data_IF_930249411390
#
_entry.id   IF_930249411390
#
_cell.length_a   1.000
_cell.length_b   1.000
_cell.length_c   1.000
_cell.angle_alpha   90.00
_cell.angle_beta   90.00
_cell.angle_gamma   90.00
#
_symmetry.space_group_name_H-M   'P 1'
#
loop_
_entity.id
_entity.type
_entity.pdbx_description
1 polymer ?
2 non-polymer ?
3 water ?
#
# COMPACT_ATOMS: atom_id res chain seq x y z
N UNK A 6 25.24 8.42 10.77
CA UNK A 6 24.09 9.28 11.01
C UNK A 6 22.89 8.83 10.20
N UNK A 7 23.15 8.31 8.99
CA UNK A 7 22.09 7.82 8.12
C UNK A 7 21.20 6.84 8.88
N UNK A 8 21.80 6.04 9.76
CA UNK A 8 21.09 5.01 10.52
C UNK A 8 20.73 5.47 11.92
N UNK A 9 20.49 6.77 12.09
CA UNK A 9 20.35 7.34 13.43
C UNK A 9 19.12 6.80 14.16
N UNK A 10 18.06 6.45 13.42
CA UNK A 10 16.84 5.95 14.03
C UNK A 10 16.80 4.42 14.09
N UNK A 11 17.87 3.75 13.72
CA UNK A 11 17.87 2.30 13.58
C UNK A 11 18.75 1.67 14.65
N UNK A 12 18.40 0.44 15.02
CA UNK A 12 19.24 -0.39 15.87
C UNK A 12 20.10 -1.29 15.00
N UNK A 13 21.37 -1.40 15.36
CA UNK A 13 22.26 -2.35 14.69
C UNK A 13 22.08 -3.71 15.33
N UNK A 14 21.81 -4.72 14.50
CA UNK A 14 21.60 -6.09 14.95
C UNK A 14 22.85 -6.90 14.66
N UNK A 15 23.24 -7.75 15.60
CA UNK A 15 24.41 -8.58 15.36
C UNK A 15 24.03 -9.79 14.51
N UNK A 16 24.87 -10.19 13.55
CA UNK A 16 24.51 -11.32 12.67
C UNK A 16 24.17 -12.61 13.40
N UNK A 17 24.76 -12.86 14.56
CA UNK A 17 24.50 -14.09 15.27
C UNK A 17 23.05 -14.20 15.74
N UNK A 18 22.30 -13.11 15.71
CA UNK A 18 20.91 -13.11 16.14
C UNK A 18 19.95 -13.43 15.00
N UNK A 19 20.45 -13.55 13.77
CA UNK A 19 19.62 -13.68 12.58
C UNK A 19 19.84 -15.07 11.99
N UNK A 20 18.73 -15.75 11.67
CA UNK A 20 18.75 -17.03 10.96
C UNK A 20 17.87 -16.88 9.72
N UNK A 21 18.50 -16.90 8.56
CA UNK A 21 17.76 -16.93 7.30
C UNK A 21 17.29 -18.36 7.01
N UNK A 22 16.05 -18.50 6.55
CA UNK A 22 15.44 -19.81 6.40
C UNK A 22 14.99 -20.11 4.97
N UNK A 23 14.26 -19.20 4.34
CA UNK A 23 13.77 -19.43 2.98
C UNK A 23 13.78 -18.13 2.19
N UNK A 24 14.09 -18.24 0.90
CA UNK A 24 14.03 -17.07 0.02
C UNK A 24 12.57 -16.80 -0.31
N UNK A 25 12.13 -15.57 -0.08
CA UNK A 25 10.78 -15.12 -0.40
C UNK A 25 10.75 -14.01 -1.43
N UNK A 26 11.89 -13.62 -1.98
CA UNK A 26 11.93 -12.59 -2.98
C UNK A 26 13.36 -12.26 -3.35
N UNK A 27 13.49 -11.32 -4.29
CA UNK A 27 14.78 -10.82 -4.72
C UNK A 27 14.83 -9.33 -4.43
N UNK A 28 15.93 -8.89 -3.81
CA UNK A 28 16.18 -7.48 -3.63
C UNK A 28 16.84 -6.87 -4.85
N UNK A 29 17.15 -5.58 -4.74
CA UNK A 29 17.83 -4.89 -5.82
C UNK A 29 19.19 -5.51 -6.11
N UNK A 30 19.89 -5.97 -5.06
CA UNK A 30 21.14 -6.70 -5.26
C UNK A 30 21.33 -7.63 -4.06
N UNK A 31 20.51 -8.66 -4.04
CA UNK A 31 20.42 -9.57 -2.91
C UNK A 31 19.10 -10.29 -2.96
N UNK A 32 18.88 -11.09 -1.94
CA UNK A 32 17.62 -11.81 -1.78
C UNK A 32 16.87 -11.28 -0.57
N UNK A 33 15.57 -11.55 -0.56
CA UNK A 33 14.73 -11.36 0.62
C UNK A 33 14.41 -12.73 1.16
N UNK A 34 14.52 -12.89 2.48
CA UNK A 34 14.29 -14.16 3.12
C UNK A 34 13.27 -14.01 4.24
N UNK A 35 12.57 -15.11 4.54
CA UNK A 35 11.93 -15.26 5.83
C UNK A 35 12.94 -15.91 6.78
N UNK A 36 12.94 -15.47 8.03
CA UNK A 36 13.83 -16.03 9.01
C UNK A 36 13.39 -15.74 10.42
N UNK A 37 14.33 -15.89 11.35
CA UNK A 37 14.05 -15.70 12.77
C UNK A 37 15.08 -14.74 13.37
N UNK A 38 14.62 -13.95 14.33
CA UNK A 38 15.44 -12.99 15.06
C UNK A 38 15.39 -13.31 16.55
N UNK A 39 16.57 -13.44 17.17
CA UNK A 39 16.68 -13.66 18.60
C UNK A 39 16.97 -12.33 19.30
N UNK A 40 16.14 -11.98 20.28
CA UNK A 40 16.42 -10.83 21.14
C UNK A 40 15.35 -10.74 22.23
N UNK A 46 12.31 -16.42 19.91
CA UNK A 46 12.61 -15.94 18.57
C UNK A 46 11.37 -15.33 17.93
N UNK A 47 11.57 -14.32 17.11
CA UNK A 47 10.50 -13.63 16.40
C UNK A 47 10.69 -13.88 14.90
N UNK A 48 9.64 -14.24 14.17
CA UNK A 48 9.76 -14.32 12.71
C UNK A 48 10.02 -12.94 12.13
N UNK A 49 10.85 -12.91 11.09
CA UNK A 49 11.24 -11.65 10.46
C UNK A 49 11.37 -11.85 8.96
N UNK A 50 11.33 -10.74 8.24
CA UNK A 50 11.72 -10.67 6.84
C UNK A 50 13.08 -9.98 6.77
N UNK A 51 13.94 -10.46 5.87
CA UNK A 51 15.34 -10.07 5.85
C UNK A 51 15.73 -9.81 4.40
N UNK A 52 16.14 -8.58 4.10
CA UNK A 52 16.63 -8.24 2.77
C UNK A 52 18.14 -8.03 2.82
N UNK A 53 18.86 -8.73 1.96
CA UNK A 53 20.32 -8.67 1.97
C UNK A 53 20.84 -7.79 0.83
N UNK A 54 22.06 -7.28 1.02
CA UNK A 54 22.83 -6.63 -0.03
C UNK A 54 24.11 -7.46 -0.18
N UNK A 55 24.20 -8.20 -1.27
CA UNK A 55 25.19 -9.24 -1.46
C UNK A 55 26.46 -8.69 -2.11
N UNK A 56 27.55 -9.43 -1.96
CA UNK A 56 28.86 -8.97 -2.40
C UNK A 56 28.80 -8.54 -3.86
N UNK A 57 29.43 -7.39 -4.13
CA UNK A 57 29.48 -6.84 -5.47
C UNK A 57 28.55 -5.66 -5.69
N UNK A 58 27.73 -5.30 -4.70
CA UNK A 58 26.85 -4.16 -4.84
C UNK A 58 27.64 -2.89 -5.14
N UNK A 59 27.02 -1.99 -5.89
CA UNK A 59 27.65 -0.76 -6.30
C UNK A 59 27.51 0.30 -5.22
N UNK A 60 28.24 1.40 -5.39
CA UNK A 60 28.11 2.53 -4.48
C UNK A 60 26.68 3.02 -4.43
N UNK A 61 26.06 3.22 -5.58
CA UNK A 61 24.67 3.67 -5.62
C UNK A 61 23.76 2.70 -4.89
N UNK A 62 23.97 1.40 -5.10
CA UNK A 62 23.14 0.40 -4.41
C UNK A 62 23.34 0.48 -2.90
N UNK A 63 24.57 0.74 -2.45
CA UNK A 63 24.80 0.86 -1.02
C UNK A 63 24.12 2.11 -0.46
N UNK A 64 24.20 3.22 -1.18
CA UNK A 64 23.55 4.45 -0.72
C UNK A 64 22.03 4.25 -0.64
N UNK A 65 21.45 3.62 -1.66
CA UNK A 65 20.01 3.40 -1.65
C UNK A 65 19.60 2.43 -0.54
N UNK A 66 20.43 1.41 -0.30
CA UNK A 66 20.10 0.37 0.67
C UNK A 66 20.15 0.93 2.10
N UNK A 67 21.25 1.59 2.45
CA UNK A 67 21.35 2.18 3.78
C UNK A 67 20.42 3.38 3.93
N UNK A 68 20.17 4.11 2.84
CA UNK A 68 19.17 5.16 2.90
C UNK A 68 17.78 4.62 3.18
N UNK A 69 17.42 3.52 2.54
CA UNK A 69 16.14 2.87 2.82
C UNK A 69 16.07 2.45 4.29
N UNK A 70 17.11 1.79 4.78
CA UNK A 70 17.16 1.41 6.19
C UNK A 70 16.96 2.61 7.09
N UNK A 71 17.61 3.72 6.76
CA UNK A 71 17.56 4.89 7.62
C UNK A 71 16.20 5.54 7.65
N UNK A 72 15.56 5.67 6.50
CA UNK A 72 14.21 6.25 6.51
C UNK A 72 13.24 5.32 7.23
N UNK A 73 13.38 4.00 7.03
CA UNK A 73 12.49 3.06 7.71
C UNK A 73 12.65 3.15 9.22
N UNK A 74 13.88 3.35 9.69
CA UNK A 74 14.10 3.51 11.12
C UNK A 74 13.42 4.75 11.67
N UNK A 75 13.31 5.79 10.84
CA UNK A 75 12.64 7.01 11.28
C UNK A 75 11.15 6.81 11.45
N UNK A 76 10.54 5.86 10.73
CA UNK A 76 9.11 5.69 10.77
C UNK A 76 8.71 4.86 11.99
N UNK A 77 7.83 5.42 12.83
CA UNK A 77 7.30 4.71 14.00
C UNK A 77 5.79 5.00 14.03
N UNK A 78 5.01 4.13 13.39
CA UNK A 78 3.58 4.32 13.24
C UNK A 78 2.88 2.97 13.13
N UNK A 79 1.69 2.91 13.72
CA UNK A 79 0.91 1.68 13.78
C UNK A 79 0.64 1.09 12.40
N UNK A 80 0.62 1.93 11.36
CA UNK A 80 0.25 1.49 10.02
C UNK A 80 1.40 1.53 9.05
N UNK A 81 2.63 1.52 9.55
CA UNK A 81 3.84 1.47 8.73
C UNK A 81 4.65 0.27 9.19
N UNK A 82 5.18 -0.48 8.22
CA UNK A 82 5.96 -1.68 8.55
C UNK A 82 7.08 -1.29 9.52
N UNK A 83 7.28 -2.14 10.53
CA UNK A 83 8.24 -1.85 11.59
C UNK A 83 9.60 -2.45 11.24
N UNK A 84 10.62 -1.61 11.28
CA UNK A 84 12.00 -2.06 11.14
C UNK A 84 12.48 -2.61 12.48
N UNK A 85 12.96 -3.85 12.47
CA UNK A 85 13.58 -4.41 13.67
C UNK A 85 15.01 -3.91 13.83
N UNK A 86 15.75 -3.86 12.73
CA UNK A 86 17.11 -3.35 12.78
C UNK A 86 17.81 -3.57 11.46
N UNK A 87 19.12 -3.30 11.49
CA UNK A 87 19.95 -3.33 10.31
C UNK A 87 21.27 -3.99 10.67
N UNK A 88 21.83 -4.72 9.70
CA UNK A 88 23.20 -5.17 9.76
C UNK A 88 23.97 -4.36 8.73
N UNK A 89 24.80 -3.42 9.21
CA UNK A 89 25.64 -2.61 8.35
C UNK A 89 27.12 -2.79 8.61
N UNK A 90 27.51 -3.32 9.76
CA UNK A 90 28.91 -3.48 10.12
C UNK A 90 29.52 -4.78 9.61
N UNK A 91 28.70 -5.67 9.06
CA UNK A 91 29.15 -6.97 8.57
C UNK A 91 28.51 -7.22 7.22
N UNK A 92 29.12 -8.14 6.46
CA UNK A 92 28.61 -8.51 5.14
C UNK A 92 28.10 -9.94 5.17
N UNK A 93 26.97 -10.24 4.50
CA UNK A 93 26.14 -9.28 3.74
C UNK A 93 25.39 -8.32 4.66
N UNK A 94 25.20 -7.08 4.20
CA UNK A 94 24.37 -6.14 4.94
C UNK A 94 22.91 -6.57 4.83
N UNK A 95 22.13 -6.20 5.85
CA UNK A 95 20.74 -6.64 5.89
C UNK A 95 19.83 -5.57 6.47
N UNK A 96 18.60 -5.55 5.95
CA UNK A 96 17.48 -4.82 6.55
C UNK A 96 16.49 -5.85 7.06
N UNK A 97 16.09 -5.73 8.33
CA UNK A 97 15.27 -6.74 9.00
C UNK A 97 13.99 -6.08 9.50
N UNK A 98 12.84 -6.60 9.05
CA UNK A 98 11.55 -6.08 9.50
C UNK A 98 10.73 -7.17 10.18
N UNK A 99 9.64 -6.73 10.80
CA UNK A 99 8.63 -7.66 11.27
C UNK A 99 8.08 -8.48 10.11
N UNK A 100 7.47 -9.62 10.46
CA UNK A 100 6.89 -10.55 9.50
C UNK A 100 5.41 -10.71 9.82
N UNK A 101 4.57 -10.69 8.79
CA UNK A 101 3.12 -10.83 8.94
C UNK A 101 2.66 -12.16 8.37
N UNK A 102 2.19 -13.06 9.23
CA UNK A 102 1.74 -14.36 8.76
C UNK A 102 0.67 -14.24 7.68
N UNK A 103 -0.20 -13.23 7.76
CA UNK A 103 -1.28 -13.11 6.78
C UNK A 103 -0.80 -12.57 5.43
N UNK A 104 0.40 -11.99 5.39
CA UNK A 104 1.01 -11.62 4.13
C UNK A 104 0.44 -10.35 3.52
N UNK A 105 0.60 -10.26 2.20
CA UNK A 105 0.23 -9.07 1.45
C UNK A 105 -1.29 -8.98 1.26
N UNK A 106 -1.78 -7.75 1.26
CA UNK A 106 -3.21 -7.48 1.31
C UNK A 106 -3.93 -7.92 0.04
N UNK A 107 -3.29 -7.78 -1.13
CA UNK A 107 -3.97 -8.15 -2.36
C UNK A 107 -4.29 -9.64 -2.40
N UNK A 108 -3.29 -10.48 -2.09
CA UNK A 108 -3.50 -11.92 -2.06
C UNK A 108 -4.43 -12.31 -0.93
N UNK A 109 -4.28 -11.67 0.24
CA UNK A 109 -5.15 -11.91 1.39
C UNK A 109 -6.62 -11.72 1.02
N UNK A 110 -6.98 -10.59 0.42
CA UNK A 110 -8.40 -10.35 0.14
C UNK A 110 -8.91 -11.27 -0.98
N UNK A 111 -8.07 -11.62 -1.96
CA UNK A 111 -8.52 -12.52 -3.01
C UNK A 111 -8.79 -13.92 -2.48
N UNK A 112 -8.11 -14.32 -1.41
CA UNK A 112 -8.28 -15.65 -0.82
C UNK A 112 -9.35 -15.68 0.25
N UNK A 113 -9.98 -14.54 0.54
CA UNK A 113 -10.98 -14.40 1.60
C UNK A 113 -12.18 -13.62 1.09
N UNK A 114 -12.55 -13.87 -0.16
CA UNK A 114 -13.60 -13.10 -0.82
C UNK A 114 -14.91 -13.17 -0.05
N UNK A 115 -15.45 -12.00 0.29
CA UNK A 115 -16.72 -11.92 0.98
C UNK A 115 -16.69 -12.25 2.46
N UNK A 116 -15.52 -12.39 3.09
CA UNK A 116 -15.45 -12.89 4.45
C UNK A 116 -15.49 -11.80 5.52
N UNK A 117 -15.49 -10.53 5.14
CA UNK A 117 -15.43 -9.45 6.11
C UNK A 117 -16.65 -8.54 6.02
N UNK A 118 -16.88 -7.80 7.09
CA UNK A 118 -17.94 -6.82 7.12
C UNK A 118 -17.47 -5.53 6.47
N UNK A 119 -18.43 -4.70 6.06
CA UNK A 119 -18.10 -3.37 5.56
C UNK A 119 -17.27 -2.60 6.57
N UNK A 120 -17.64 -2.68 7.85
CA UNK A 120 -16.89 -1.97 8.88
C UNK A 120 -15.45 -2.44 8.94
N UNK A 121 -15.23 -3.75 8.79
CA UNK A 121 -13.87 -4.26 8.80
C UNK A 121 -13.09 -3.75 7.59
N UNK A 122 -13.70 -3.76 6.41
CA UNK A 122 -13.01 -3.28 5.22
C UNK A 122 -12.69 -1.80 5.33
N UNK A 123 -13.66 -1.00 5.77
CA UNK A 123 -13.41 0.44 5.92
C UNK A 123 -12.36 0.69 7.00
N UNK A 124 -12.33 -0.13 8.04
CA UNK A 124 -11.30 0.00 9.06
C UNK A 124 -9.91 -0.21 8.51
N UNK A 125 -9.75 -1.17 7.60
CA UNK A 125 -8.45 -1.37 6.97
C UNK A 125 -8.05 -0.15 6.16
N UNK A 126 -9.03 0.49 5.49
CA UNK A 126 -8.72 1.68 4.71
C UNK A 126 -8.34 2.86 5.61
N UNK A 127 -9.01 3.00 6.76
CA UNK A 127 -8.60 4.05 7.69
C UNK A 127 -7.15 3.87 8.11
N UNK A 128 -6.75 2.63 8.39
CA UNK A 128 -5.38 2.39 8.81
C UNK A 128 -4.37 2.70 7.72
N UNK A 129 -4.65 2.26 6.49
CA UNK A 129 -3.77 2.59 5.38
C UNK A 129 -3.67 4.10 5.22
N UNK A 130 -4.81 4.80 5.29
CA UNK A 130 -4.81 6.25 5.14
C UNK A 130 -4.00 6.92 6.24
N UNK A 131 -4.11 6.42 7.48
CA UNK A 131 -3.35 6.99 8.58
C UNK A 131 -1.85 6.79 8.36
N UNK A 132 -1.46 5.63 7.86
CA UNK A 132 -0.07 5.42 7.51
C UNK A 132 0.41 6.36 6.43
N UNK A 133 -0.41 6.56 5.39
CA UNK A 133 -0.03 7.45 4.32
C UNK A 133 0.00 8.91 4.78
N UNK A 134 -0.94 9.30 5.63
CA UNK A 134 -0.88 10.65 6.19
C UNK A 134 0.45 10.88 6.90
N UNK A 135 0.91 9.87 7.66
CA UNK A 135 2.18 9.97 8.36
C UNK A 135 3.34 10.11 7.39
N UNK A 136 3.38 9.25 6.36
CA UNK A 136 4.46 9.32 5.38
C UNK A 136 4.49 10.69 4.69
N UNK A 137 3.33 11.14 4.21
CA UNK A 137 3.25 12.44 3.54
C UNK A 137 3.71 13.56 4.46
N UNK A 138 3.27 13.53 5.72
CA UNK A 138 3.70 14.53 6.68
C UNK A 138 5.22 14.48 6.91
N UNK A 139 5.81 13.29 6.91
CA UNK A 139 7.25 13.13 7.03
C UNK A 139 7.97 13.48 5.74
N UNK A 140 7.24 13.88 4.71
CA UNK A 140 7.79 14.27 3.41
C UNK A 140 8.37 13.07 2.65
N UNK A 141 7.74 11.91 2.82
CA UNK A 141 8.11 10.73 2.07
C UNK A 141 7.02 10.42 1.06
N UNK A 142 7.39 10.44 -0.23
CA UNK A 142 6.46 10.08 -1.30
C UNK A 142 6.64 8.61 -1.60
N UNK A 143 5.54 7.85 -1.54
CA UNK A 143 5.66 6.39 -1.65
C UNK A 143 5.95 5.95 -3.08
N UNK A 144 5.12 6.42 -4.03
CA UNK A 144 5.29 6.18 -5.46
C UNK A 144 4.74 4.85 -5.94
N UNK A 145 4.53 3.88 -5.05
CA UNK A 145 4.05 2.56 -5.46
C UNK A 145 3.03 2.02 -4.48
N UNK A 146 2.10 2.86 -4.05
CA UNK A 146 1.05 2.43 -3.15
C UNK A 146 0.04 1.57 -3.91
N UNK A 147 -0.15 0.35 -3.42
CA UNK A 147 -1.00 -0.67 -4.02
C UNK A 147 -1.17 -1.75 -2.97
N UNK A 148 -2.27 -2.51 -3.08
CA UNK A 148 -2.51 -3.55 -2.09
C UNK A 148 -1.35 -4.52 -1.99
N UNK A 149 -0.65 -4.78 -3.10
CA UNK A 149 0.46 -5.73 -3.05
C UNK A 149 1.59 -5.25 -2.14
N UNK A 150 1.62 -3.96 -1.78
CA UNK A 150 2.65 -3.40 -0.92
C UNK A 150 2.16 -3.11 0.50
N UNK A 151 1.05 -3.73 0.91
CA UNK A 151 0.50 -3.55 2.24
C UNK A 151 0.43 -4.92 2.91
N UNK A 152 0.95 -5.02 4.12
CA UNK A 152 0.91 -6.25 4.89
C UNK A 152 -0.22 -6.19 5.90
N UNK A 153 -0.75 -7.38 6.25
CA UNK A 153 -1.87 -7.50 7.16
C UNK A 153 -1.44 -8.35 8.34
N UNK A 154 -1.59 -7.81 9.57
CA UNK A 154 -1.27 -8.59 10.76
C UNK A 154 -2.50 -9.34 11.26
N UNK A 155 -2.33 -10.08 12.36
CA UNK A 155 -3.39 -10.95 12.86
C UNK A 155 -4.44 -10.19 13.66
N UNK A 156 -4.33 -8.87 13.76
CA UNK A 156 -5.42 -8.03 14.23
C UNK A 156 -6.11 -7.29 13.09
N UNK A 157 -5.83 -7.70 11.84
CA UNK A 157 -6.34 -7.04 10.64
C UNK A 157 -5.77 -5.64 10.44
N UNK A 158 -4.67 -5.32 11.12
CA UNK A 158 -4.04 -4.02 10.95
C UNK A 158 -3.19 -4.03 9.69
N UNK A 159 -3.38 -3.02 8.84
CA UNK A 159 -2.64 -2.91 7.59
C UNK A 159 -1.40 -2.04 7.81
N UNK A 160 -0.26 -2.53 7.33
CA UNK A 160 1.02 -1.83 7.45
C UNK A 160 1.52 -1.51 6.04
N UNK A 161 1.59 -0.21 5.73
CA UNK A 161 2.15 0.21 4.45
C UNK A 161 3.61 -0.19 4.38
N UNK A 162 4.00 -0.79 3.25
CA UNK A 162 5.34 -1.29 3.04
C UNK A 162 5.74 -0.93 1.61
N UNK A 163 6.92 -1.39 1.18
CA UNK A 163 7.30 -1.25 -0.22
C UNK A 163 8.29 -2.36 -0.55
N UNK A 164 7.86 -3.30 -1.38
CA UNK A 164 8.67 -4.45 -1.75
C UNK A 164 9.38 -4.23 -3.08
N UNK A 165 9.27 -3.05 -3.67
CA UNK A 165 9.82 -2.80 -4.98
C UNK A 165 8.87 -3.22 -6.07
N UNK A 166 9.31 -3.00 -7.31
CA UNK A 166 8.46 -3.27 -8.45
C UNK A 166 8.46 -4.76 -8.81
N UNK A 186 3.68 0.55 -12.49
CA UNK A 186 2.31 0.26 -12.05
C UNK A 186 1.33 1.28 -12.61
N UNK A 187 1.17 1.29 -13.94
CA UNK A 187 0.37 2.31 -14.61
C UNK A 187 -1.00 2.44 -13.95
N UNK A 188 -1.62 1.30 -13.68
CA UNK A 188 -3.00 1.24 -13.22
C UNK A 188 -3.21 1.90 -11.86
N UNK A 189 -2.15 2.06 -11.08
CA UNK A 189 -2.23 2.64 -9.75
C UNK A 189 -1.70 4.08 -9.71
N UNK A 190 -1.21 4.61 -10.83
CA UNK A 190 -0.41 5.83 -10.82
C UNK A 190 -1.20 7.01 -11.38
N UNK A 191 -1.04 8.16 -10.73
CA UNK A 191 -1.74 9.36 -11.13
C UNK A 191 -1.26 9.83 -12.50
N UNK A 192 -2.12 10.54 -13.25
CA UNK A 192 -1.73 10.94 -14.61
C UNK A 192 -0.47 11.79 -14.67
N UNK A 193 -0.27 12.72 -13.73
CA UNK A 193 0.91 13.58 -13.80
C UNK A 193 2.18 12.80 -13.52
N UNK A 194 2.11 11.74 -12.71
CA UNK A 194 3.28 10.91 -12.47
C UNK A 194 3.60 10.07 -13.72
N UNK A 195 2.57 9.54 -14.38
CA UNK A 195 2.79 8.83 -15.63
C UNK A 195 3.35 9.75 -16.69
N UNK A 196 2.72 10.92 -16.84
CA UNK A 196 3.01 11.77 -17.99
C UNK A 196 4.36 12.45 -17.87
N UNK A 197 4.69 12.96 -16.69
CA UNK A 197 5.93 13.71 -16.54
C UNK A 197 6.66 13.45 -15.22
N UNK A 198 6.42 12.32 -14.57
CA UNK A 198 7.22 11.88 -13.44
C UNK A 198 7.05 12.78 -12.22
N UNK A 199 5.89 13.44 -12.11
CA UNK A 199 5.61 14.29 -10.96
C UNK A 199 4.98 13.42 -9.88
N UNK A 200 5.82 12.88 -9.01
CA UNK A 200 5.38 12.03 -7.90
C UNK A 200 5.35 12.89 -6.64
N UNK A 201 4.18 13.02 -6.03
CA UNK A 201 4.00 13.77 -4.80
C UNK A 201 3.01 13.00 -3.92
N UNK A 202 2.74 13.53 -2.74
CA UNK A 202 1.72 12.92 -1.90
C UNK A 202 0.34 13.02 -2.54
N UNK A 203 0.16 13.91 -3.52
CA UNK A 203 -1.11 13.95 -4.24
C UNK A 203 -1.24 12.85 -5.29
N UNK A 204 -0.13 12.42 -5.90
CA UNK A 204 -0.19 11.22 -6.72
C UNK A 204 -0.36 9.97 -5.85
N UNK A 205 0.19 9.97 -4.64
CA UNK A 205 -0.10 8.89 -3.70
C UNK A 205 -1.59 8.83 -3.35
N UNK A 206 -2.26 9.98 -3.31
CA UNK A 206 -3.70 9.99 -3.02
C UNK A 206 -4.48 9.31 -4.13
N UNK A 207 -4.11 9.56 -5.39
CA UNK A 207 -4.71 8.82 -6.50
C UNK A 207 -4.54 7.31 -6.27
N UNK A 208 -3.31 6.89 -5.98
CA UNK A 208 -3.06 5.47 -5.71
C UNK A 208 -3.92 4.98 -4.57
N UNK A 209 -4.07 5.80 -3.52
CA UNK A 209 -4.89 5.38 -2.38
C UNK A 209 -6.33 5.12 -2.82
N UNK A 210 -6.85 5.97 -3.71
CA UNK A 210 -8.18 5.71 -4.26
C UNK A 210 -8.25 4.36 -4.94
N UNK A 211 -7.22 4.00 -5.69
CA UNK A 211 -7.19 2.67 -6.31
C UNK A 211 -7.17 1.58 -5.23
N UNK A 212 -6.39 1.81 -4.17
CA UNK A 212 -6.36 0.84 -3.07
C UNK A 212 -7.74 0.71 -2.43
N UNK A 213 -8.46 1.81 -2.28
CA UNK A 213 -9.82 1.74 -1.75
C UNK A 213 -10.67 0.79 -2.59
N UNK A 214 -10.56 0.90 -3.92
CA UNK A 214 -11.31 0.04 -4.82
C UNK A 214 -10.84 -1.41 -4.70
N UNK A 215 -9.54 -1.62 -4.57
CA UNK A 215 -9.02 -2.97 -4.35
C UNK A 215 -9.62 -3.60 -3.10
N UNK A 216 -9.66 -2.83 -2.00
CA UNK A 216 -10.17 -3.38 -0.75
C UNK A 216 -11.66 -3.71 -0.87
N UNK A 217 -12.45 -2.77 -1.40
CA UNK A 217 -13.89 -2.97 -1.43
C UNK A 217 -14.32 -4.04 -2.43
N UNK A 218 -13.45 -4.37 -3.40
CA UNK A 218 -13.75 -5.45 -4.34
C UNK A 218 -13.10 -6.78 -3.96
N UNK A 219 -12.42 -6.85 -2.81
CA UNK A 219 -11.70 -8.06 -2.41
C UNK A 219 -10.60 -8.42 -3.41
N UNK A 220 -9.88 -7.40 -3.88
CA UNK A 220 -8.68 -7.62 -4.65
C UNK A 220 -8.88 -7.77 -6.14
N UNK A 221 -9.92 -7.15 -6.70
CA UNK A 221 -10.08 -7.24 -8.14
C UNK A 221 -8.98 -6.45 -8.84
N UNK A 222 -8.70 -6.84 -10.08
CA UNK A 222 -7.71 -6.13 -10.86
C UNK A 222 -8.29 -4.80 -11.32
N UNK A 223 -7.68 -3.67 -10.98
CA UNK A 223 -8.19 -2.39 -11.47
C UNK A 223 -8.29 -2.39 -12.99
N UNK A 224 -9.45 -1.97 -13.49
CA UNK A 224 -9.74 -1.87 -14.92
C UNK A 224 -9.79 -3.22 -15.61
N UNK A 225 -9.82 -4.32 -14.86
CA UNK A 225 -9.93 -5.67 -15.43
C UNK A 225 -8.95 -5.87 -16.58
N UNK A 226 -9.43 -6.24 -17.75
CA UNK A 226 -8.54 -6.70 -18.81
C UNK A 226 -7.99 -5.58 -19.67
N UNK A 227 -8.35 -4.33 -19.40
CA UNK A 227 -7.81 -3.22 -20.19
C UNK A 227 -6.28 -3.22 -20.11
N UNK A 228 -5.64 -2.99 -21.26
CA UNK A 228 -4.20 -2.86 -21.28
C UNK A 228 -3.79 -1.54 -20.64
N UNK A 229 -2.48 -1.38 -20.42
CA UNK A 229 -1.99 -0.15 -19.82
C UNK A 229 -2.35 1.07 -20.65
N UNK A 230 -2.20 0.98 -21.98
CA UNK A 230 -2.55 2.12 -22.83
C UNK A 230 -4.04 2.38 -22.81
N UNK A 231 -4.86 1.32 -22.79
CA UNK A 231 -6.30 1.50 -22.71
C UNK A 231 -6.70 2.17 -21.40
N UNK A 232 -6.02 1.83 -20.29
CA UNK A 232 -6.32 2.47 -19.02
C UNK A 232 -6.02 3.97 -19.08
N UNK A 233 -4.86 4.33 -19.62
CA UNK A 233 -4.49 5.74 -19.69
C UNK A 233 -5.44 6.51 -20.61
N UNK A 234 -5.81 5.91 -21.75
CA UNK A 234 -6.76 6.56 -22.65
C UNK A 234 -8.12 6.75 -21.98
N UNK A 235 -8.59 5.72 -21.29
CA UNK A 235 -9.85 5.84 -20.56
C UNK A 235 -9.80 6.98 -19.54
N UNK A 236 -8.72 7.03 -18.76
CA UNK A 236 -8.61 8.07 -17.73
C UNK A 236 -8.56 9.46 -18.37
N UNK A 237 -7.84 9.59 -19.49
CA UNK A 237 -7.76 10.87 -20.18
C UNK A 237 -9.09 11.25 -20.81
N UNK A 238 -9.88 10.26 -21.25
CA UNK A 238 -11.21 10.50 -21.79
C UNK A 238 -12.25 10.76 -20.71
N UNK A 239 -11.89 10.69 -19.43
CA UNK A 239 -12.80 11.01 -18.36
C UNK A 239 -13.44 9.83 -17.66
N UNK A 240 -13.18 8.60 -18.12
CA UNK A 240 -13.75 7.43 -17.46
C UNK A 240 -13.06 7.17 -16.13
N UNK A 241 -13.82 6.62 -15.19
CA UNK A 241 -13.27 6.22 -13.90
C UNK A 241 -13.87 4.87 -13.52
N UNK A 242 -13.19 4.17 -12.61
CA UNK A 242 -13.65 2.87 -12.20
C UNK A 242 -15.06 2.96 -11.62
N UNK A 243 -15.93 2.01 -11.91
CA UNK A 243 -17.29 2.02 -11.36
C UNK A 243 -17.32 1.51 -9.93
N UNK A 244 -18.47 1.65 -9.31
CA UNK A 244 -18.56 1.30 -7.90
C UNK A 244 -18.38 -0.19 -7.71
N UNK A 245 -17.65 -0.60 -6.68
CA UNK A 245 -17.71 -2.00 -6.25
C UNK A 245 -19.13 -2.38 -5.86
N UNK A 246 -19.39 -3.68 -5.83
CA UNK A 246 -20.65 -4.17 -5.30
C UNK A 246 -20.70 -3.94 -3.79
N UNK A 247 -21.90 -3.63 -3.30
CA UNK A 247 -22.13 -3.49 -1.86
C UNK A 247 -21.22 -2.44 -1.24
N UNK A 248 -21.01 -1.34 -1.93
CA UNK A 248 -20.05 -0.35 -1.47
C UNK A 248 -20.78 0.85 -0.88
N UNK A 249 -20.43 1.29 0.33
CA UNK A 249 -21.07 2.49 0.89
C UNK A 249 -20.91 3.68 -0.04
N UNK A 250 -22.00 4.44 -0.18
CA UNK A 250 -21.98 5.63 -1.04
C UNK A 250 -20.84 6.56 -0.67
N UNK A 251 -20.65 6.81 0.64
CA UNK A 251 -19.61 7.73 1.06
C UNK A 251 -18.22 7.24 0.66
N UNK A 252 -18.02 5.92 0.66
CA UNK A 252 -16.71 5.36 0.32
C UNK A 252 -16.43 5.55 -1.17
N UNK A 253 -17.42 5.32 -2.03
CA UNK A 253 -17.21 5.54 -3.45
C UNK A 253 -17.03 7.02 -3.76
N UNK A 254 -17.82 7.88 -3.11
CA UNK A 254 -17.61 9.31 -3.30
C UNK A 254 -16.17 9.69 -2.98
N UNK A 255 -15.63 9.12 -1.91
CA UNK A 255 -14.27 9.47 -1.50
C UNK A 255 -13.24 8.97 -2.50
N UNK A 256 -13.35 7.72 -2.95
CA UNK A 256 -12.37 7.24 -3.92
C UNK A 256 -12.46 8.01 -5.23
N UNK A 257 -13.67 8.42 -5.62
CA UNK A 257 -13.80 9.19 -6.86
C UNK A 257 -13.06 10.53 -6.77
N UNK A 258 -13.12 11.18 -5.61
CA UNK A 258 -12.42 12.44 -5.43
C UNK A 258 -10.91 12.26 -5.47
N UNK A 259 -10.41 11.10 -5.03
CA UNK A 259 -8.99 10.81 -5.14
C UNK A 259 -8.55 10.76 -6.60
N UNK A 260 -9.47 10.55 -7.53
CA UNK A 260 -9.14 10.42 -8.94
C UNK A 260 -9.44 11.67 -9.75
N UNK A 261 -9.45 12.84 -9.09
CA UNK A 261 -9.53 14.10 -9.82
C UNK A 261 -8.32 14.23 -10.73
N UNK A 262 -8.57 14.65 -11.98
CA UNK A 262 -7.47 14.87 -12.90
C UNK A 262 -6.54 15.96 -12.39
N UNK A 263 -7.12 17.05 -11.87
CA UNK A 263 -6.36 18.17 -11.33
C UNK A 263 -5.83 17.80 -9.95
N UNK A 264 -4.51 17.69 -9.83
CA UNK A 264 -3.91 17.22 -8.59
C UNK A 264 -4.31 18.09 -7.40
N UNK A 265 -4.40 19.40 -7.61
CA UNK A 265 -4.69 20.30 -6.49
C UNK A 265 -6.10 20.12 -5.94
N UNK A 266 -6.99 19.47 -6.68
CA UNK A 266 -8.37 19.30 -6.23
C UNK A 266 -8.59 18.03 -5.42
N UNK A 267 -7.60 17.13 -5.37
CA UNK A 267 -7.76 15.88 -4.64
C UNK A 267 -7.71 16.15 -3.14
N UNK A 268 -8.36 15.29 -2.35
CA UNK A 268 -8.22 15.41 -0.89
C UNK A 268 -6.77 15.24 -0.47
N UNK A 269 -6.40 15.92 0.61
CA UNK A 269 -5.13 15.59 1.26
C UNK A 269 -5.34 14.37 2.16
N UNK A 270 -4.25 13.71 2.55
CA UNK A 270 -4.42 12.53 3.39
C UNK A 270 -5.10 12.87 4.71
N UNK A 271 -4.92 14.10 5.21
CA UNK A 271 -5.62 14.49 6.43
C UNK A 271 -7.14 14.46 6.23
N UNK A 272 -7.60 14.90 5.06
CA UNK A 272 -9.02 14.84 4.75
C UNK A 272 -9.53 13.41 4.70
N UNK A 273 -8.75 12.51 4.08
CA UNK A 273 -9.14 11.12 3.95
C UNK A 273 -9.26 10.45 5.32
N UNK A 274 -8.24 10.61 6.16
CA UNK A 274 -8.27 10.01 7.48
C UNK A 274 -9.47 10.51 8.27
N UNK A 275 -9.70 11.82 8.22
CA UNK A 275 -10.79 12.41 8.98
C UNK A 275 -12.13 11.83 8.53
N UNK A 276 -12.35 11.75 7.22
CA UNK A 276 -13.61 11.23 6.70
C UNK A 276 -13.79 9.76 7.09
N UNK A 277 -12.75 8.96 6.89
CA UNK A 277 -12.85 7.53 7.22
C UNK A 277 -13.10 7.34 8.71
N UNK A 278 -12.41 8.11 9.55
CA UNK A 278 -12.63 8.02 10.99
C UNK A 278 -14.07 8.35 11.35
N UNK A 279 -14.61 9.43 10.78
CA UNK A 279 -15.96 9.84 11.12
C UNK A 279 -17.00 8.84 10.64
N UNK A 280 -16.77 8.23 9.48
CA UNK A 280 -17.71 7.23 8.99
C UNK A 280 -17.74 6.00 9.90
N UNK A 281 -16.56 5.56 10.35
CA UNK A 281 -16.49 4.39 11.22
C UNK A 281 -17.12 4.69 12.57
N UNK A 282 -16.92 5.89 13.11
CA UNK A 282 -17.43 6.23 14.41
C UNK A 282 -18.94 6.49 14.41
N UNK A 283 -19.52 6.78 13.24
CA UNK A 283 -20.96 6.85 13.05
C UNK A 283 -21.32 5.81 12.00
N UNK A 284 -21.26 4.52 12.36
CA UNK A 284 -21.28 3.46 11.34
C UNK A 284 -22.58 3.34 10.56
N UNK A 285 -23.69 3.90 11.05
CA UNK A 285 -24.88 3.94 10.23
C UNK A 285 -24.64 4.71 8.94
N UNK A 286 -23.61 5.57 8.91
CA UNK A 286 -23.31 6.32 7.70
C UNK A 286 -22.91 5.41 6.55
N UNK A 287 -22.46 4.19 6.85
CA UNK A 287 -21.99 3.25 5.84
C UNK A 287 -23.11 2.35 5.33
N UNK A 288 -24.32 2.47 5.85
CA UNK A 288 -25.43 1.62 5.42
C UNK A 288 -26.03 2.07 4.10
N UNK A 289 -25.80 3.32 3.70
CA UNK A 289 -26.28 3.81 2.41
C UNK A 289 -25.31 3.37 1.33
N UNK A 290 -25.80 2.60 0.36
CA UNK A 290 -24.95 1.98 -0.64
C UNK A 290 -25.06 2.72 -1.97
N UNK A 291 -23.92 2.83 -2.65
CA UNK A 291 -23.93 3.31 -4.03
C UNK A 291 -24.57 2.27 -4.94
N UNK A 292 -25.32 2.74 -5.93
CA UNK A 292 -25.89 1.87 -6.94
C UNK A 292 -24.78 1.13 -7.68
N UNK A 293 -24.95 -0.17 -7.84
CA UNK A 293 -24.04 -0.99 -8.63
C UNK A 293 -24.61 -1.13 -10.04
N UNK A 294 -23.79 -0.85 -11.04
CA UNK A 294 -24.23 -0.96 -12.44
C UNK A 294 -24.06 -2.40 -12.88
N UNK A 295 -25.13 -3.14 -13.14
CA UNK A 295 -24.96 -4.54 -13.57
C UNK A 295 -24.31 -4.59 -14.94
N UNK A 296 -23.33 -5.46 -15.09
CA UNK A 296 -22.77 -5.78 -16.40
C UNK A 296 -23.52 -6.93 -17.05
N UNK A 297 -24.51 -7.51 -16.37
CA UNK A 297 -25.26 -8.65 -16.89
C UNK A 297 -26.70 -8.53 -16.41
N UNK A 298 -27.63 -8.81 -17.31
CA UNK A 298 -29.04 -8.86 -16.99
C UNK A 298 -29.44 -10.32 -16.80
N UNK A 299 -30.08 -10.61 -15.66
CA UNK A 299 -30.72 -11.89 -15.42
C UNK A 299 -32.18 -11.59 -15.10
N UNK A 300 -33.08 -12.07 -15.96
CA UNK A 300 -34.51 -11.86 -15.79
C UNK A 300 -35.13 -13.16 -15.31
N UNK A 301 -35.97 -13.08 -14.27
CA UNK A 301 -36.73 -14.24 -13.82
C UNK A 301 -38.14 -13.82 -13.41
#
# INVERSE_FOLDING_TARGET
>A
GDPNQAVLKFTTEIHPSCVTRQKVIGAGEFGEVYKGMLKTSSGKKEVPVAIKTLKAGYTEKQRVDFLGEAGIMGQFSHHNIIRLEGVISKYKPMMIITEYMENGALDKFLREKDGEFSVLQLVGMLRGIAAGMKYLANMNYVHRDLAARNILVNSNLVCKVSDFGLSRVLEDDPEATYTTSGGKIPIRWTAPEAISYRKFTSASDVWSFGIVMWEVMTYGERPYWELSNHEVMKAINDGFRLPTPMDCPSAIYQLMMQCWQQERARRPKFADIVSILDKLIRAPDSLKTLADFDPRVSIRLPSTSG
#
